data_IF_582343094394
#
_entry.id   IF_582343094394
#
_cell.length_a   1.000
_cell.length_b   1.000
_cell.length_c   1.000
_cell.angle_alpha   90.00
_cell.angle_beta   90.00
_cell.angle_gamma   90.00
#
_symmetry.space_group_name_H-M   'P 1'
#
loop_
_entity.id
_entity.type
_entity.pdbx_description
1 polymer ?
#
# COMPACT_ATOMS: atom_id res chain seq x y z
N UNK A 1 7.14 -14.95 16.46
CA UNK A 1 6.07 -14.70 15.50
C UNK A 1 6.18 -13.67 15.68
N UNK A 2 6.92 -12.13 14.62
CA UNK A 2 6.47 -11.19 14.76
C UNK A 2 5.36 -10.65 14.83
N UNK A 3 4.66 -10.14 15.70
CA UNK A 3 3.28 -9.55 15.58
C UNK A 3 3.24 -8.31 14.79
N UNK A 4 2.69 -8.46 13.20
CA UNK A 4 2.43 -7.52 12.70
C UNK A 4 2.17 -6.29 12.69
N UNK A 5 2.09 -5.19 12.99
CA UNK A 5 1.73 -3.97 13.33
C UNK A 5 0.14 -4.12 12.96
N UNK A 6 -0.61 -3.82 13.48
CA UNK A 6 -1.92 -3.43 12.60
C UNK A 6 -2.72 -1.79 12.79
N UNK A 7 -2.50 -1.02 11.69
CA UNK A 7 -2.40 0.37 11.68
C UNK A 7 -3.91 0.44 11.32
N UNK A 8 -5.05 1.33 11.91
CA UNK A 8 -6.00 1.84 11.03
C UNK A 8 -6.19 3.11 9.76
N UNK A 9 -7.16 3.15 9.24
CA UNK A 9 -6.88 4.31 8.18
C UNK A 9 -5.59 5.28 8.53
N UNK A 10 -6.17 5.94 10.09
CA UNK A 10 -5.44 7.39 9.83
C UNK A 10 -4.21 7.13 10.31
N UNK A 11 -3.06 6.06 10.82
CA UNK A 11 -2.28 5.54 11.00
C UNK A 11 -1.72 5.20 9.79
N UNK A 12 -2.25 4.51 9.03
CA UNK A 12 -1.88 4.15 7.59
C UNK A 12 -1.70 5.09 6.70
N UNK A 13 -2.59 6.41 6.51
CA UNK A 13 -2.29 7.46 5.67
C UNK A 13 -1.10 8.50 6.44
N UNK A 14 -0.76 8.53 7.98
CA UNK A 14 0.64 8.86 8.26
C UNK A 14 1.73 7.95 7.72
N UNK A 15 1.52 6.73 8.13
CA UNK A 15 2.88 6.06 7.39
C UNK A 15 2.95 6.10 5.78
N UNK A 16 1.75 6.14 5.23
CA UNK A 16 2.22 6.51 3.67
C UNK A 16 2.53 7.63 3.59
N UNK A 17 2.87 8.85 4.00
CA UNK A 17 2.96 9.83 4.12
C UNK A 17 4.16 10.02 4.73
N UNK A 18 4.94 9.75 5.78
CA UNK A 18 6.30 9.45 5.91
C UNK A 18 7.11 8.80 5.69
N UNK A 19 6.70 7.92 4.43
CA UNK A 19 7.64 7.12 3.19
C UNK A 19 7.65 7.45 1.80
N UNK A 20 6.47 8.23 1.68
CA UNK A 20 6.04 8.67 0.61
C UNK A 20 5.78 10.31 0.11
N UNK A 21 6.60 11.01 0.26
CA UNK A 21 6.53 12.66 0.08
C UNK A 21 6.28 12.63 -1.01
N UNK A 22 5.64 12.11 -1.66
CA UNK A 22 4.39 13.00 -2.97
C UNK A 22 3.43 13.44 -2.46
N UNK A 23 2.74 12.60 -1.59
CA UNK A 23 1.13 13.13 -0.81
C UNK A 23 1.84 13.25 0.49
N UNK A 24 0.53 14.23 1.26
CA UNK A 24 0.53 14.60 2.63
C UNK A 24 -1.05 13.25 3.01
N UNK A 25 -1.10 13.23 4.61
CA UNK A 25 -1.79 12.39 5.20
C UNK A 25 -3.18 12.51 4.77
N UNK A 26 -3.88 13.65 4.52
CA UNK A 26 -5.12 14.10 4.16
C UNK A 26 -5.39 13.09 2.70
N UNK A 27 -4.10 13.50 1.71
CA UNK A 27 -4.42 12.93 0.70
C UNK A 27 -4.00 11.50 0.57
N UNK A 28 -3.63 10.51 1.28
CA UNK A 28 -3.16 9.29 1.49
C UNK A 28 -5.04 9.15 1.73
N UNK A 29 -5.09 9.10 2.97
CA UNK A 29 -6.47 9.41 3.58
C UNK A 29 -7.81 9.26 2.85
N UNK A 30 -7.78 9.93 1.69
CA UNK A 30 -8.75 9.98 0.50
C UNK A 30 -8.48 8.96 -0.35
N UNK A 31 -7.32 9.22 -0.79
CA UNK A 31 -6.58 7.75 -1.28
C UNK A 31 -7.31 6.51 -0.85
N UNK A 32 -7.20 5.75 0.40
CA UNK A 32 -7.46 4.63 1.01
C UNK A 32 -9.04 5.09 0.67
N UNK A 33 -9.63 5.53 1.47
CA UNK A 33 -11.14 5.42 1.03
C UNK A 33 -11.79 5.32 -0.41
N UNK A 34 -10.85 5.46 -1.42
CA UNK A 34 -11.24 5.44 -2.44
C UNK A 34 -10.64 4.08 -3.48
N UNK A 35 -9.40 3.47 -2.68
CA UNK A 35 -8.76 2.22 -2.99
C UNK A 35 -9.97 1.42 -2.56
N UNK A 36 -10.35 1.02 -1.24
CA UNK A 36 -11.40 0.30 -0.90
C UNK A 36 -11.90 0.05 -1.49
N UNK A 37 -13.36 0.93 -1.99
CA UNK A 37 -14.18 1.40 -3.05
C UNK A 37 -14.20 0.82 -4.73
N UNK A 38 -13.09 1.15 -5.21
CA UNK A 38 -12.58 0.89 -6.67
C UNK A 38 -11.86 0.11 -7.08
N UNK A 39 -12.13 -1.09 -6.63
CA UNK A 39 -11.03 -2.57 -7.69
C UNK A 39 -10.59 -2.08 -8.90
N UNK A 40 -10.49 -0.95 -9.31
CA UNK A 40 -9.99 -0.80 -10.96
C UNK A 40 -8.86 -0.02 -10.53
N UNK A 41 -8.35 0.00 -9.26
CA UNK A 41 -7.04 0.93 -9.23
C UNK A 41 -5.65 -0.53 -9.62
N UNK A 42 -4.67 -0.40 -10.36
CA UNK A 42 -3.65 -1.28 -10.55
C UNK A 42 -3.36 -1.39 -9.42
N UNK A 43 -3.22 -0.69 -8.32
CA UNK A 43 -2.96 -0.97 -7.05
C UNK A 43 -3.61 -1.16 -6.21
N UNK A 44 -4.06 -2.23 -5.80
CA UNK A 44 -5.06 -2.59 -4.74
C UNK A 44 -4.23 -2.68 -3.56
N UNK A 45 -4.81 -1.78 -2.58
CA UNK A 45 -3.81 -2.28 -1.03
C UNK A 45 -4.54 -2.98 -0.32
N UNK A 46 -4.11 -4.44 -0.14
CA UNK A 46 -4.66 -5.16 0.87
C UNK A 46 -4.89 -4.98 2.53
N UNK A 47 -6.55 -4.81 2.70
CA UNK A 47 -6.70 -4.28 3.75
C UNK A 47 -7.57 -5.58 4.76
N UNK A 48 -7.66 -5.55 5.98
CA UNK A 48 -8.27 -6.61 6.55
C UNK A 48 -9.16 -5.75 7.48
N UNK A 49 -10.51 -6.67 7.68
CA UNK A 49 -11.41 -5.91 8.55
C UNK A 49 -11.65 -6.44 9.65
N UNK A 50 -11.31 -5.65 10.94
CA UNK A 50 -10.64 -6.12 12.23
C UNK A 50 -12.42 -5.42 13.03
N UNK A 51 -12.96 -6.08 13.30
CA UNK A 51 -14.86 -6.07 13.78
C UNK A 51 -15.20 -5.20 12.44
N UNK A 52 -15.78 -4.04 12.71
CA UNK A 52 -16.49 -3.09 11.99
C UNK A 52 -15.20 -1.70 10.98
N UNK A 53 -14.10 -1.75 11.49
CA UNK A 53 -12.81 -1.28 11.40
C UNK A 53 -12.14 -2.01 10.12
N UNK A 54 -11.43 -1.02 9.02
CA UNK A 54 -10.55 -1.42 8.16
C UNK A 54 -9.64 -1.19 8.54
N UNK A 55 -8.10 -1.85 8.24
CA UNK A 55 -7.06 -2.06 9.13
C UNK A 55 -6.01 -2.62 8.23
N UNK A 56 -4.52 -1.95 7.88
CA UNK A 56 -3.71 -2.44 7.35
C UNK A 56 -2.91 -2.81 8.31
N UNK A 57 -2.21 -4.32 7.84
CA UNK A 57 -0.77 -4.70 7.93
C UNK A 57 1.00 -3.66 7.92
N UNK A 58 1.16 -3.85 8.57
CA UNK A 58 2.42 -3.15 8.19
C UNK A 58 3.20 -3.75 6.72
N UNK A 59 3.50 -4.86 6.84
CA UNK A 59 3.84 -5.89 5.91
C UNK A 59 2.77 -5.06 4.87
N UNK A 60 1.47 -4.90 4.41
CA UNK A 60 0.88 -4.74 2.92
C UNK A 60 0.88 -3.27 3.31
N UNK A 61 1.77 -2.10 3.77
CA UNK A 61 1.83 -0.45 3.31
C UNK A 61 3.15 -1.23 2.68
N UNK A 62 4.44 -1.49 3.53
CA UNK A 62 5.82 -1.16 3.14
C UNK A 62 5.77 -2.32 2.10
N UNK A 63 4.89 -3.14 1.33
CA UNK A 63 4.94 -3.98 0.19
C UNK A 63 4.13 -2.58 -0.95
N UNK A 64 3.10 -1.92 -0.62
CA UNK A 64 3.09 -1.36 -1.42
C UNK A 64 4.17 0.42 -1.63
N UNK A 65 4.70 0.44 -0.83
CA UNK A 65 6.21 1.50 -0.34
C UNK A 65 6.83 1.09 -1.12
N UNK A 66 7.59 -0.12 -1.08
CA UNK A 66 8.23 -0.69 -1.98
C UNK A 66 7.75 -0.81 -3.70
N UNK A 67 6.80 -1.34 -4.02
CA UNK A 67 6.03 -1.04 -5.60
C UNK A 67 5.66 0.03 -6.11
N UNK A 68 5.76 1.47 -5.12
CA UNK A 68 5.39 2.66 -5.59
C UNK A 68 6.99 3.19 -6.13
N UNK A 69 7.72 2.58 -4.93
CA UNK A 69 9.22 3.38 -5.12
C UNK A 69 10.18 2.37 -6.29
N UNK A 70 9.69 1.28 -6.52
CA UNK A 70 10.00 0.42 -7.43
C UNK A 70 10.57 0.99 -8.62
N UNK A 71 12.25 2.22 -9.18
CA UNK A 71 11.57 2.08 -10.78
C UNK A 71 11.03 1.15 -11.48
N UNK A 72 10.21 1.42 -12.78
CA UNK A 72 9.41 0.55 -13.66
C UNK A 72 10.30 -0.41 -14.31
N UNK A 73 11.75 0.04 -14.43
CA UNK A 73 13.15 -0.80 -14.98
C UNK A 73 13.48 -2.01 -14.62
N UNK A 74 12.97 -2.11 -13.44
CA UNK A 74 13.36 -3.36 -12.60
C UNK A 74 12.33 -4.78 -12.83
N UNK A 75 10.91 -4.66 -13.19
CA UNK A 75 10.07 -5.41 -13.03
C UNK A 75 10.06 -5.86 -14.32
N UNK A 76 10.63 -5.85 -15.67
CA UNK A 76 10.64 -6.35 -16.32
C UNK A 76 12.16 -7.12 -16.91
N UNK A 77 13.47 -7.23 -15.97
CA UNK A 77 14.15 -8.09 -16.37
C UNK A 77 14.43 -9.32 -15.94
N UNK A 78 13.18 -10.09 -15.88
CA UNK A 78 13.27 -11.84 -15.25
C UNK A 78 12.10 -12.56 -16.29
N UNK A 79 12.18 -11.82 -17.35
CA UNK A 79 11.59 -13.15 -18.39
C UNK A 79 11.78 -12.50 -20.19
N UNK A 80 13.46 -12.99 -20.15
CA UNK A 80 13.53 -13.73 -21.76
C UNK A 80 14.25 -14.67 -21.38
N UNK A 81 13.97 -15.76 -20.99
CA UNK A 81 14.50 -16.84 -21.39
C UNK A 81 13.75 -17.36 -22.54
N UNK A 82 14.27 -17.78 -23.92
CA UNK A 82 13.56 -18.06 -25.08
C UNK A 82 14.16 -17.87 -26.59
N UNK A 83 15.53 -18.07 -26.10
CA UNK A 83 15.75 -18.96 -27.86
C UNK A 83 17.07 -19.37 -27.78
#
# INVERSE_FOLDING_TARGET
MTESRIYNRKQASEFLASHLQHKNAAQWHHWLVRNIRQSKHVYKLTFQEVGRQICYSENSLLAFIKSSTTPYNQMNKGVQHGR
#
